data_IF_740351218550
#
_entry.id   IF_740351218550
#
_cell.length_a   1.000
_cell.length_b   1.000
_cell.length_c   1.000
_cell.angle_alpha   90.00
_cell.angle_beta   90.00
_cell.angle_gamma   90.00
#
_symmetry.space_group_name_H-M   'P 1'
#
loop_
_entity.id
_entity.type
_entity.pdbx_description
1 polymer ?
#
# COMPACT_ATOMS: atom_id res chain seq x y z
N UNK A 1 18.86 -5.69 -27.45
CA UNK A 1 18.47 -4.22 -26.62
C UNK A 1 16.99 -5.08 -25.65
N UNK A 2 16.72 -5.54 -26.32
CA UNK A 2 15.29 -6.48 -25.38
C UNK A 2 15.44 -6.86 -24.13
N UNK A 3 16.80 -7.52 -24.02
CA UNK A 3 17.79 -8.37 -22.88
C UNK A 3 17.86 -6.76 -21.95
N UNK A 4 18.30 -6.03 -22.35
CA UNK A 4 19.01 -4.59 -21.50
C UNK A 4 17.46 -4.10 -20.85
N UNK A 5 16.41 -4.55 -21.30
CA UNK A 5 15.49 -3.49 -20.88
C UNK A 5 14.66 -4.78 -20.20
N UNK A 6 14.78 -6.50 -20.16
CA UNK A 6 14.28 -7.14 -19.44
C UNK A 6 15.35 -7.32 -17.67
N UNK A 7 16.08 -6.90 -18.11
CA UNK A 7 17.49 -7.01 -16.83
C UNK A 7 17.10 -5.74 -15.86
N UNK A 8 16.68 -4.80 -16.36
CA UNK A 8 16.26 -3.25 -15.78
C UNK A 8 15.34 -3.52 -15.00
N UNK A 9 13.89 -3.80 -15.79
CA UNK A 9 12.63 -4.40 -15.00
C UNK A 9 12.88 -5.58 -13.91
N UNK A 10 13.95 -6.30 -14.42
CA UNK A 10 14.12 -7.69 -13.02
C UNK A 10 14.68 -7.30 -11.62
N UNK A 11 15.66 -6.17 -12.30
CA UNK A 11 16.40 -5.24 -11.05
C UNK A 11 15.69 -4.24 -10.46
N UNK A 12 14.29 -3.62 -11.12
CA UNK A 12 13.43 -2.60 -10.40
C UNK A 12 13.31 -2.85 -8.98
N UNK A 13 13.35 -1.83 -8.21
CA UNK A 13 13.18 -1.61 -6.73
C UNK A 13 11.55 -1.57 -6.96
N UNK A 14 10.67 -1.50 -7.72
CA UNK A 14 9.13 -1.03 -8.00
C UNK A 14 8.42 -2.22 -8.01
N UNK A 15 7.20 -2.34 -7.91
CA UNK A 15 6.16 -2.95 -7.88
C UNK A 15 4.42 -2.48 -8.42
N UNK A 16 3.94 -2.78 -9.24
CA UNK A 16 3.00 -2.49 -10.07
C UNK A 16 1.89 -3.34 -9.80
N UNK A 17 -0.02 -2.58 -9.79
CA UNK A 17 -0.72 -3.38 -9.66
C UNK A 17 -1.62 -2.18 -10.24
N UNK A 18 -2.73 -2.88 -10.93
CA UNK A 18 -3.94 -1.95 -10.96
C UNK A 18 -5.12 -2.75 -11.22
N UNK A 19 -5.89 -2.19 -10.90
CA UNK A 19 -7.80 -2.54 -10.99
C UNK A 19 -8.74 -2.06 -11.73
N UNK A 20 -9.86 -2.11 -12.15
CA UNK A 20 -11.12 -1.26 -12.76
C UNK A 20 -11.95 -1.50 -11.08
N UNK A 21 -12.65 -0.65 -10.89
CA UNK A 21 -14.07 -0.91 -9.98
C UNK A 21 -15.22 0.21 -10.63
N UNK A 22 -16.41 -0.62 -10.23
CA UNK A 22 -17.64 0.21 -10.80
C UNK A 22 -18.14 1.18 -9.67
N UNK A 23 -17.27 2.16 -9.71
CA UNK A 23 -17.55 3.06 -9.05
C UNK A 23 -16.82 4.80 -9.01
N UNK A 24 -17.32 5.86 -9.17
CA UNK A 24 -16.75 7.17 -9.45
C UNK A 24 -15.68 7.30 -8.42
N UNK A 25 -14.45 7.69 -8.82
CA UNK A 25 -13.31 8.30 -8.14
C UNK A 25 -13.43 8.78 -6.61
N UNK A 26 -14.57 9.43 -6.35
CA UNK A 26 -14.57 9.98 -5.22
C UNK A 26 -14.97 8.89 -4.14
N UNK A 27 -15.79 7.46 -4.93
CA UNK A 27 -15.93 6.52 -3.64
C UNK A 27 -14.67 5.04 -3.63
N UNK A 28 -14.14 5.75 -4.91
CA UNK A 28 -12.87 4.70 -4.62
C UNK A 28 -11.74 5.23 -3.84
N UNK A 29 -11.63 6.40 -3.56
CA UNK A 29 -11.00 6.76 -3.15
C UNK A 29 -11.13 6.95 -1.59
N UNK A 30 -12.40 7.52 -1.31
CA UNK A 30 -12.71 7.17 -0.37
C UNK A 30 -12.54 5.46 0.97
N UNK A 31 -13.28 4.60 0.08
CA UNK A 31 -12.84 3.29 0.65
C UNK A 31 -11.65 2.77 0.51
N UNK A 32 -10.82 3.27 -0.41
CA UNK A 32 -9.56 3.01 -0.25
C UNK A 32 -8.30 3.75 1.26
N UNK A 33 -8.94 4.58 1.19
CA UNK A 33 -8.28 5.80 2.17
C UNK A 33 -9.34 5.15 3.78
N UNK A 34 -10.49 6.19 4.08
CA UNK A 34 -11.07 6.29 5.01
C UNK A 34 -11.61 4.54 5.46
N UNK A 35 -12.03 3.75 4.05
CA UNK A 35 -12.40 2.15 4.65
C UNK A 35 -11.25 1.36 4.50
N UNK A 36 -10.04 1.61 4.60
CA UNK A 36 -9.15 0.37 4.51
C UNK A 36 -9.31 -0.44 5.22
N UNK A 37 -9.87 -0.19 6.60
CA UNK A 37 -10.63 -1.47 7.73
C UNK A 37 -11.23 -2.39 6.97
N UNK A 38 -12.00 -2.01 6.39
CA UNK A 38 -13.07 -2.98 5.86
C UNK A 38 -12.43 -3.87 4.39
N UNK A 39 -11.37 -3.68 3.91
CA UNK A 39 -10.67 -4.67 2.86
C UNK A 39 -9.20 -5.39 3.07
N UNK A 40 -8.15 -4.27 4.08
CA UNK A 40 -7.21 -4.60 4.44
C UNK A 40 -6.89 -6.45 4.64
N UNK A 41 -6.40 -7.00 4.35
CA UNK A 41 -5.96 -8.64 4.69
C UNK A 41 -5.93 -8.78 6.27
N UNK A 42 -6.65 -9.28 7.31
CA UNK A 42 -6.84 -9.32 8.54
C UNK A 42 -5.21 -10.00 8.74
N UNK A 43 -4.60 -10.85 8.53
CA UNK A 43 -3.28 -11.63 8.81
C UNK A 43 -2.08 -10.90 8.76
N UNK A 44 -2.75 -9.60 7.58
CA UNK A 44 -1.24 -8.50 7.53
C UNK A 44 -1.23 -7.25 8.31
N UNK A 45 -0.85 -7.32 9.52
CA UNK A 45 -0.24 -6.64 10.41
C UNK A 45 0.91 -6.90 11.41
N UNK A 46 1.94 -5.80 11.36
CA UNK A 46 3.05 -6.13 11.91
C UNK A 46 2.42 -6.38 13.76
N UNK A 47 2.01 -5.89 14.25
CA UNK A 47 2.02 -6.22 15.71
C UNK A 47 1.46 -7.45 16.21
N UNK A 48 2.14 -7.73 17.23
CA UNK A 48 2.05 -9.59 17.84
C UNK A 48 -0.30 -9.32 18.48
N UNK A 49 -0.18 -10.55 18.23
CA UNK A 49 -2.03 -10.23 18.65
C UNK A 49 -3.13 -10.49 17.57
N UNK A 50 -4.48 -9.77 17.02
CA UNK A 50 -5.01 -9.97 16.45
C UNK A 50 -5.21 -8.29 16.00
N UNK A 51 -5.26 -8.05 14.20
CA UNK A 51 -5.69 -6.77 14.13
C UNK A 51 -7.12 -6.08 14.16
N UNK A 52 -6.98 -4.98 15.27
CA UNK A 52 -8.85 -4.87 15.77
C UNK A 52 -8.85 -3.66 14.31
N UNK A 53 -8.34 -2.74 14.47
CA UNK A 53 -8.27 -1.77 12.98
C UNK A 53 -7.48 -1.46 12.47
N UNK A 54 -7.29 -0.43 11.38
CA UNK A 54 -6.25 -0.35 10.63
C UNK A 54 -6.79 1.20 9.93
N UNK A 55 -5.75 2.21 9.90
CA UNK A 55 -6.38 3.41 9.58
C UNK A 55 -5.65 4.10 8.72
N UNK A 56 -6.24 5.62 8.67
CA UNK A 56 -5.40 6.29 7.80
C UNK A 56 -5.68 7.93 8.06
N UNK A 57 -4.61 8.58 8.79
CA UNK A 57 -4.95 10.03 9.35
C UNK A 57 -5.33 10.75 7.75
N UNK A 58 -6.08 11.82 7.38
CA UNK A 58 -6.77 12.00 6.23
C UNK A 58 -5.57 13.45 6.19
N UNK A 59 -4.59 13.61 6.16
CA UNK A 59 -3.79 14.82 5.98
C UNK A 59 -1.62 14.17 5.16
N UNK A 60 -1.45 15.00 4.92
CA UNK A 60 -0.14 14.69 4.35
C UNK A 60 0.75 14.72 5.88
N UNK A 61 1.79 13.85 5.74
CA UNK A 61 1.89 14.32 7.51
C UNK A 61 1.76 12.90 8.28
N UNK A 62 0.08 12.77 8.26
CA UNK A 62 -0.77 11.85 9.26
C UNK A 62 -0.02 10.49 8.98
N UNK A 63 -0.37 9.37 10.00
CA UNK A 63 0.21 8.23 10.34
C UNK A 63 -0.73 7.33 9.47
N UNK A 64 -0.28 5.99 8.76
CA UNK A 64 -0.86 4.65 8.71
C UNK A 64 -0.52 4.01 9.43
N UNK A 65 -1.56 3.70 10.65
CA UNK A 65 -1.73 2.94 11.83
C UNK A 65 -2.31 1.85 11.60
N UNK A 66 -1.89 0.72 12.77
CA UNK A 66 -2.90 -0.46 13.03
C UNK A 66 -2.88 -0.33 14.64
N UNK A 67 -4.21 -0.81 15.52
CA UNK A 67 -4.14 -1.27 16.98
C UNK A 67 -4.41 -2.92 16.99
N UNK A 68 -3.92 -3.45 17.58
CA UNK A 68 -4.31 -4.85 18.00
C UNK A 68 -5.16 -4.64 19.11
N UNK A 69 -5.30 -6.41 19.27
CA UNK A 69 -6.48 -6.62 20.54
C UNK A 69 -6.49 -6.07 21.85
N UNK A 70 -4.98 -5.83 22.01
CA UNK A 70 -4.49 -5.33 23.62
C UNK A 70 -4.43 -3.89 23.40
N UNK A 71 -5.12 -2.54 22.26
CA UNK A 71 -5.07 -1.70 22.43
C UNK A 71 -3.65 -0.90 21.98
N UNK A 72 -2.78 -1.65 21.20
CA UNK A 72 -1.50 -1.01 21.58
C UNK A 72 -1.43 -0.93 19.77
N UNK A 73 -1.22 0.40 18.97
CA UNK A 73 -0.83 1.24 17.94
C UNK A 73 -0.28 1.36 17.65
N UNK A 74 0.48 1.43 15.99
CA UNK A 74 1.47 1.25 15.53
C UNK A 74 1.62 1.50 14.17
N UNK A 75 2.53 2.75 13.73
CA UNK A 75 2.56 3.53 12.85
C UNK A 75 3.16 2.72 11.75
N UNK A 76 2.59 2.66 10.69
CA UNK A 76 4.01 1.59 9.66
C UNK A 76 3.68 1.98 8.43
N UNK A 77 3.21 3.76 8.63
CA UNK A 77 3.46 4.58 7.21
C UNK A 77 3.14 5.91 7.41
N UNK A 78 3.61 6.85 6.53
CA UNK A 78 3.25 8.01 7.04
C UNK A 78 2.34 8.89 5.44
N UNK A 79 1.18 9.58 5.71
CA UNK A 79 1.10 10.12 4.17
C UNK A 79 2.10 11.06 3.97
N UNK A 80 2.30 10.93 2.47
CA UNK A 80 3.11 11.47 1.49
C UNK A 80 2.71 12.19 0.92
N UNK A 81 0.93 12.18 -0.07
CA UNK A 81 0.34 12.56 -0.74
C UNK A 81 -0.89 12.50 -0.67
N UNK A 82 -2.16 13.77 -0.31
CA UNK A 82 -3.60 13.42 0.29
C UNK A 82 -4.23 13.94 -1.36
N UNK A 83 -4.68 13.66 -2.47
CA UNK A 83 -5.02 14.42 -3.88
C UNK A 83 -6.65 13.93 -3.46
N UNK A 84 -7.19 13.87 -2.89
CA UNK A 84 -9.22 13.24 -3.37
C UNK A 84 -9.71 14.20 -4.86
N UNK A 85 -9.51 13.39 -5.51
CA UNK A 85 -10.58 12.20 -5.45
C UNK A 85 -9.10 11.55 -6.22
N UNK A 86 -8.02 12.08 -6.64
CA UNK A 86 -7.04 11.70 -7.50
C UNK A 86 -6.24 10.61 -7.22
N UNK A 87 -5.94 11.21 -6.14
CA UNK A 87 -3.64 10.75 -5.78
C UNK A 87 -3.85 10.50 -4.44
N UNK A 88 -3.28 9.24 -3.58
CA UNK A 88 -3.13 9.05 -2.72
C UNK A 88 -1.37 8.46 -2.43
N UNK A 89 -0.21 8.56 -1.72
CA UNK A 89 0.69 8.70 -1.31
C UNK A 89 0.91 8.11 -0.03
N UNK A 90 1.68 7.02 0.64
CA UNK A 90 2.40 6.75 1.73
C UNK A 90 3.53 6.53 1.57
N UNK A 91 4.59 6.62 2.81
CA UNK A 91 5.60 5.31 2.89
C UNK A 91 5.30 3.95 3.32
N UNK A 92 5.77 2.84 3.20
CA UNK A 92 5.66 2.07 3.96
C UNK A 92 6.95 1.78 4.60
N UNK A 93 6.65 1.55 5.86
CA UNK A 93 8.07 1.26 6.42
C UNK A 93 8.41 -0.21 7.14
N UNK A 94 7.61 -0.89 6.67
CA UNK A 94 7.58 -2.43 6.71
C UNK A 94 8.77 -3.06 6.10
N UNK A 95 9.81 -3.26 6.96
CA UNK A 95 11.10 -4.01 6.29
C UNK A 95 10.89 -5.62 6.11
N UNK A 96 12.31 -5.69 5.80
CA UNK A 96 12.42 -7.44 5.47
C UNK A 96 12.14 -8.27 6.43
N UNK A 97 12.12 -7.69 7.63
CA UNK A 97 11.53 -8.69 8.86
C UNK A 97 10.27 -8.61 9.27
N UNK A 98 9.29 -7.92 8.15
CA UNK A 98 8.16 -7.87 8.08
C UNK A 98 8.20 -6.78 9.71
N UNK A 99 8.78 -5.99 10.13
CA UNK A 99 8.86 -5.04 11.54
C UNK A 99 8.71 -3.82 10.64
N UNK A 100 8.60 -2.50 11.86
CA UNK A 100 8.79 -1.59 11.69
C UNK A 100 10.22 -1.28 12.71
N UNK A 101 11.07 -0.82 11.97
CA UNK A 101 12.61 -0.31 12.37
C UNK A 101 12.30 0.52 13.65
N UNK A 102 11.51 1.43 13.32
CA UNK A 102 11.44 3.16 13.99
C UNK A 102 10.43 4.07 13.38
N UNK A 103 9.82 5.08 13.14
CA UNK A 103 8.75 5.99 13.02
C UNK A 103 9.85 6.70 12.03
N UNK A 104 11.04 7.00 11.91
CA UNK A 104 11.81 7.67 11.05
C UNK A 104 12.64 6.89 10.69
N UNK A 105 12.36 5.65 10.18
CA UNK A 105 13.24 4.76 9.59
C UNK A 105 12.96 4.72 8.18
N UNK A 106 14.16 4.65 7.00
CA UNK A 106 14.20 4.56 5.86
C UNK A 106 12.56 3.77 5.52
N UNK A 107 11.81 4.01 4.43
CA UNK A 107 10.77 3.17 3.62
C UNK A 107 10.77 3.46 2.31
N UNK A 108 10.10 2.86 1.90
CA UNK A 108 9.77 2.69 0.53
C UNK A 108 8.06 3.44 0.12
N UNK A 109 7.87 3.42 -0.94
CA UNK A 109 6.71 4.08 -1.27
C UNK A 109 5.27 3.70 -2.28
N UNK A 110 4.76 4.14 -1.82
CA UNK A 110 2.97 3.74 -2.10
C UNK A 110 2.46 4.57 -3.12
N UNK A 111 2.22 5.05 -3.97
CA UNK A 111 1.10 6.01 -5.11
C UNK A 111 0.11 4.68 -5.30
N UNK A 112 -1.07 5.63 -4.89
CA UNK A 112 -2.25 5.36 -5.31
C UNK A 112 -2.87 6.19 -6.45
N UNK A 113 -3.02 5.81 -7.96
CA UNK A 113 -4.05 7.11 -8.70
C UNK A 113 -4.90 6.50 -9.23
N UNK A 114 -5.92 7.21 -9.03
CA UNK A 114 -7.87 7.24 -9.22
C UNK A 114 -7.80 8.12 -9.97
N UNK A 115 -8.25 6.85 -11.92
CA UNK A 115 -8.69 7.57 -12.84
C UNK A 115 -10.28 7.29 -13.40
N UNK A 116 -10.53 8.38 -13.38
CA UNK A 116 -12.22 7.73 -14.43
C UNK A 116 -12.08 7.16 -15.10
N UNK A 117 -12.60 6.14 -15.29
CA UNK A 117 -12.91 5.37 -17.22
C UNK A 117 -14.26 5.49 -17.27
N UNK A 118 -14.84 4.84 -18.34
CA UNK A 118 -16.09 4.87 -19.53
C UNK A 118 -17.10 3.97 -17.60
N UNK A 119 -16.64 3.17 -17.47
CA UNK A 119 -17.00 1.60 -16.45
C UNK A 119 -17.05 1.96 -14.97
N UNK A 120 -15.99 3.16 -14.50
CA UNK A 120 -15.84 3.87 -13.14
C UNK A 120 -14.93 3.99 -12.98
N UNK A 121 -13.81 3.69 -12.08
CA UNK A 121 -12.43 4.26 -11.99
C UNK A 121 -11.48 2.91 -12.05
N UNK A 122 -10.25 3.67 -13.19
CA UNK A 122 -9.41 2.87 -12.49
C UNK A 122 -7.97 3.35 -11.94
N UNK A 123 -7.85 1.65 -11.07
CA UNK A 123 -6.83 2.16 -9.78
C UNK A 123 -5.68 1.83 -9.86
N UNK A 124 -4.59 2.59 -10.06
CA UNK A 124 -3.44 2.19 -10.60
C UNK A 124 -2.15 2.45 -9.24
N UNK A 125 -1.59 1.14 -8.79
CA UNK A 125 -0.65 1.38 -7.27
C UNK A 125 0.63 0.75 -8.10
N UNK A 126 1.61 2.03 -7.39
CA UNK A 126 3.14 2.21 -7.64
C UNK A 126 3.44 1.54 -6.22
N UNK A 127 4.36 0.48 -6.31
CA UNK A 127 5.06 0.58 -4.93
C UNK A 127 6.45 0.50 -5.14
N UNK A 128 7.12 1.58 -5.30
CA UNK A 128 8.36 2.03 -5.87
C UNK A 128 9.51 2.50 -4.68
N UNK A 129 10.79 2.21 -5.05
CA UNK A 129 12.14 3.13 -4.02
C UNK A 129 11.93 1.77 -2.85
N UNK A 130 11.78 0.36 -3.17
CA UNK A 130 12.06 -0.71 -2.28
C UNK A 130 13.21 -1.14 -2.11
N UNK A 131 14.42 -0.75 -2.70
CA UNK A 131 15.64 -0.69 -1.78
C UNK A 131 16.54 0.31 -0.81
N UNK A 132 15.10 1.41 -0.73
CA UNK A 132 15.23 1.94 0.39
C UNK A 132 15.90 1.40 1.82
N UNK A 133 14.81 -0.20 1.58
CA UNK A 133 15.02 -0.81 3.53
C UNK A 133 16.21 -1.37 3.07
N UNK A 134 17.19 -1.08 2.47
CA UNK A 134 18.71 -1.96 2.56
C UNK A 134 18.86 -3.00 2.71
N UNK A 135 20.13 -3.83 2.81
CA UNK A 135 19.86 -5.43 2.80
C UNK A 135 18.63 -6.56 2.86
N UNK A 136 18.50 -7.07 2.09
CA UNK A 136 16.92 -7.81 2.22
C UNK A 136 15.94 -7.15 1.38
N UNK A 137 16.07 -6.00 0.93
CA UNK A 137 14.74 -5.61 0.40
C UNK A 137 14.41 -6.30 -0.92
N UNK A 138 15.06 -7.05 -1.30
CA UNK A 138 14.30 -8.17 -2.55
C UNK A 138 12.88 -8.84 -2.00
N UNK A 139 13.41 -8.81 -0.52
CA UNK A 139 12.15 -9.92 -0.30
C UNK A 139 10.64 -9.50 0.18
N UNK A 140 10.81 -8.06 0.40
CA UNK A 140 10.00 -6.88 0.70
C UNK A 140 8.91 -7.00 -0.99
N UNK A 141 10.33 -6.64 -1.60
CA UNK A 141 9.54 -6.53 -3.17
C UNK A 141 8.59 -7.99 -3.66
N UNK A 142 9.43 -8.83 -3.22
CA UNK A 142 8.82 -10.84 -3.80
C UNK A 142 7.59 -10.72 -3.25
N UNK A 143 7.43 -10.68 -1.87
CA UNK A 143 5.68 -9.89 -0.84
C UNK A 143 4.84 -9.29 -1.04
N UNK A 144 5.66 -8.40 -1.43
CA UNK A 144 3.92 -6.88 -2.13
C UNK A 144 3.79 -7.66 -2.93
N UNK A 145 4.34 -8.05 -4.56
CA UNK A 145 4.42 -8.00 -5.48
C UNK A 145 3.48 -9.84 -5.79
N UNK A 146 3.86 -10.43 -4.78
CA UNK A 146 2.73 -11.65 -4.73
C UNK A 146 1.48 -11.62 -5.12
N UNK A 147 0.64 -12.98 -5.38
CA UNK A 147 -0.49 -13.39 -5.40
C UNK A 147 -0.95 -12.51 -4.08
N UNK A 148 -0.43 -12.93 -3.20
CA UNK A 148 -0.86 -12.81 -1.93
C UNK A 148 -0.52 -11.37 -1.51
N UNK A 149 0.11 -10.76 -2.20
CA UNK A 149 -0.02 -9.07 -2.07
C UNK A 149 -0.67 -8.12 -2.54
N UNK A 150 0.05 -7.08 -2.84
CA UNK A 150 -1.12 -6.30 -3.73
C UNK A 150 -1.98 -6.70 -4.71
N UNK A 151 -1.80 -7.44 -5.70
CA UNK A 151 -3.20 -8.39 -6.22
C UNK A 151 -4.51 -8.52 -5.46
N UNK A 152 -3.95 -9.12 -4.09
CA UNK A 152 -4.88 -9.34 -3.75
C UNK A 152 -5.71 -8.95 -2.77
N UNK A 153 -4.44 -7.73 -2.13
CA UNK A 153 -5.20 -6.37 -1.39
C UNK A 153 -6.51 -5.34 -2.74
N UNK A 154 -5.99 -5.47 -4.08
CA UNK A 154 -6.71 -4.28 -4.86
C UNK A 154 -8.31 -5.43 -4.97
N UNK A 155 -8.36 -6.92 -4.78
CA UNK A 155 -9.01 -7.42 -5.36
C UNK A 155 -10.01 -7.02 -3.81
N UNK A 156 -9.75 -7.27 -3.00
CA UNK A 156 -10.50 -7.55 -1.31
C UNK A 156 -10.88 -5.64 -1.99
N UNK A 157 -10.07 -4.90 -1.80
CA UNK A 157 -10.76 -3.25 -2.15
C UNK A 157 -11.98 -2.94 -3.26
N UNK A 158 -11.81 -4.03 -4.31
CA UNK A 158 -12.53 -3.69 -5.37
C UNK A 158 -13.92 -4.56 -4.74
N UNK A 159 -13.95 -5.54 -3.97
CA UNK A 159 -15.21 -6.43 -3.21
C UNK A 159 -15.92 -5.50 -2.54
N UNK A 160 -15.03 -4.58 -2.13
CA UNK A 160 -15.77 -3.08 -0.82
C UNK A 160 -16.02 -2.06 -1.35
N UNK A 161 -16.01 -1.90 -2.87
CA UNK A 161 -16.19 -0.40 -3.32
C UNK A 161 -17.78 -0.71 -3.65
#
# INVERSE_FOLDING_TARGET
MTTQTDDARLNSSEVRSSIEVAAPPERAFEVFTAGIDRWWTRSHHVQTGELKEIGVDPFVGGRMWEENDAGDVCTWGRVLAWEPPSRFAFSWLIGPDWGVPGPDSAGSRVTVTFTPVATGTRVDLVHDRLDAHGEGWESVRAGVGSDGGWPAGLRQFAAAV
#
